data_IF_866279547469
#
_entry.id   IF_866279547469
#
_cell.length_a   1.000
_cell.length_b   1.000
_cell.length_c   1.000
_cell.angle_alpha   90.00
_cell.angle_beta   90.00
_cell.angle_gamma   90.00
#
_symmetry.space_group_name_H-M   'P 1'
#
loop_
_entity.id
_entity.type
_entity.pdbx_description
1 polymer ?
#
# COMPACT_ATOMS: atom_id res chain seq x y z
N UNK A 1 9.32 11.97 12.39
CA UNK A 1 8.00 10.85 11.99
C UNK A 1 9.05 9.84 12.05
N UNK A 2 8.78 8.52 12.34
CA UNK A 2 9.28 7.15 12.36
C UNK A 2 7.98 6.48 11.54
N UNK A 3 8.85 6.42 10.05
CA UNK A 3 7.43 6.03 9.56
C UNK A 3 7.45 4.35 9.26
N UNK A 4 8.37 3.40 10.00
CA UNK A 4 8.09 2.22 9.93
C UNK A 4 7.14 2.20 11.33
N UNK A 5 7.28 2.99 12.24
CA UNK A 5 6.37 2.63 13.59
C UNK A 5 5.07 2.35 12.77
N UNK A 6 4.74 4.10 12.22
CA UNK A 6 3.71 3.71 11.69
C UNK A 6 2.41 2.86 11.06
N UNK A 7 3.92 2.58 10.24
CA UNK A 7 3.50 1.17 9.35
C UNK A 7 2.70 0.35 10.25
N UNK A 8 3.88 -0.09 11.18
CA UNK A 8 3.71 -1.54 11.96
C UNK A 8 2.51 -0.93 12.73
N UNK A 9 2.29 -0.31 13.72
CA UNK A 9 0.92 0.05 14.17
C UNK A 9 0.16 0.05 13.44
N UNK A 10 -0.08 0.23 12.33
CA UNK A 10 -0.98 -0.10 11.18
C UNK A 10 -1.90 -1.31 10.61
N UNK A 11 -0.38 -1.92 10.48
CA UNK A 11 -0.62 -3.49 10.26
C UNK A 11 -0.95 -3.80 11.46
N UNK A 12 -0.23 -4.10 12.50
CA UNK A 12 -0.88 -4.74 13.94
C UNK A 12 -2.21 -4.69 13.64
N UNK A 13 -2.77 -3.65 14.11
CA UNK A 13 -4.23 -2.84 14.35
C UNK A 13 -5.10 -3.55 12.85
N UNK A 14 -4.19 -3.57 11.86
CA UNK A 14 -5.59 -4.33 10.56
C UNK A 14 -5.39 -6.06 10.98
N UNK A 15 -4.11 -6.49 12.07
CA UNK A 15 -4.28 -7.68 11.65
C UNK A 15 -5.42 -8.32 12.76
N UNK A 16 -5.45 -7.26 13.69
CA UNK A 16 -5.71 -7.81 14.96
C UNK A 16 -7.81 -7.62 15.06
N UNK A 17 -8.21 -6.66 14.23
CA UNK A 17 -9.52 -6.56 13.38
C UNK A 17 -9.67 -6.99 12.62
N UNK A 18 -9.31 -8.49 11.67
CA UNK A 18 -9.70 -9.01 10.32
C UNK A 18 -9.55 -8.99 9.72
N UNK A 19 -8.75 -7.15 9.07
CA UNK A 19 -8.81 -6.90 8.12
C UNK A 19 -7.71 -7.38 7.49
N UNK A 20 -7.72 -8.06 6.41
CA UNK A 20 -6.78 -8.19 5.03
C UNK A 20 -6.51 -7.26 4.21
N UNK A 21 -5.16 -7.38 3.85
CA UNK A 21 -4.87 -5.97 2.96
C UNK A 21 -3.65 -6.66 2.30
N UNK A 22 -2.72 -6.33 1.47
CA UNK A 22 -1.67 -6.13 0.54
C UNK A 22 -1.05 -4.84 0.32
N UNK A 23 0.16 -4.44 1.20
CA UNK A 23 1.06 -3.41 0.88
C UNK A 23 1.33 -3.30 -0.67
N UNK A 24 1.19 -2.30 -0.81
CA UNK A 24 2.02 -1.93 -2.92
C UNK A 24 2.11 -0.84 -2.53
N UNK A 25 3.01 0.02 -3.76
CA UNK A 25 3.49 1.34 -3.94
C UNK A 25 5.00 1.45 -3.61
N UNK A 26 5.51 2.48 -3.01
CA UNK A 26 6.67 2.57 -2.35
C UNK A 26 7.16 1.90 -1.39
N UNK A 27 6.39 1.26 -0.59
CA UNK A 27 6.72 0.25 0.16
C UNK A 27 6.62 -1.19 -0.05
N UNK A 28 6.14 -1.55 -0.95
CA UNK A 28 6.24 -2.49 -1.79
C UNK A 28 7.24 -2.64 -2.38
N UNK A 29 8.08 -1.15 -3.34
CA UNK A 29 9.35 -1.09 -3.97
C UNK A 29 10.53 -1.95 -2.71
N UNK A 30 10.43 -1.13 -1.54
CA UNK A 30 11.23 -1.16 -0.70
C UNK A 30 11.47 -2.95 -0.07
N UNK A 31 10.37 -3.10 -0.17
CA UNK A 31 10.29 -4.78 0.32
C UNK A 31 10.82 -5.55 -0.71
N UNK A 32 10.80 -5.57 -1.58
CA UNK A 32 11.45 -6.29 -3.19
C UNK A 32 12.60 -5.53 -3.45
N UNK A 33 13.60 -4.83 -2.88
CA UNK A 33 14.62 -4.93 -3.37
C UNK A 33 15.08 -3.31 -4.15
N UNK A 34 13.94 -2.61 -3.97
CA UNK A 34 13.86 -0.92 -4.76
C UNK A 34 13.82 -0.12 -3.70
N UNK A 35 15.32 0.55 -2.32
CA UNK A 35 14.61 1.52 -1.67
C UNK A 35 13.86 2.71 -2.68
N UNK A 36 13.28 3.20 -1.41
CA UNK A 36 12.99 4.59 -1.38
C UNK A 36 12.12 5.04 -0.88
N UNK A 37 12.80 6.54 -0.30
CA UNK A 37 12.25 7.48 0.24
C UNK A 37 10.70 7.97 0.19
N UNK A 38 9.68 7.05 0.73
CA UNK A 38 8.03 7.05 1.32
C UNK A 38 7.72 7.78 2.33
N UNK A 39 6.93 8.66 2.11
CA UNK A 39 5.63 9.20 3.41
C UNK A 39 4.37 8.55 2.98
N UNK A 40 4.40 7.81 2.33
CA UNK A 40 2.60 7.35 1.69
C UNK A 40 2.77 5.72 2.01
N UNK A 41 1.41 5.03 2.68
CA UNK A 41 1.60 4.10 2.75
C UNK A 41 0.01 3.69 1.84
N UNK A 42 0.58 2.74 1.24
CA UNK A 42 -0.21 2.29 -0.03
C UNK A 42 -0.69 0.91 0.04
N UNK A 43 -2.03 0.63 0.35
CA UNK A 43 -2.60 -1.23 0.32
C UNK A 43 -3.97 -1.16 -0.58
N UNK A 44 -3.69 -2.32 -0.56
CA UNK A 44 -5.30 -3.08 -1.62
C UNK A 44 -5.95 -4.18 -0.49
N UNK A 45 -6.94 -3.55 -0.32
CA UNK A 45 -8.19 -3.56 0.91
C UNK A 45 -8.95 -4.14 -0.03
N UNK A 46 -10.45 -5.21 0.33
CA UNK A 46 -11.86 -5.52 -0.12
C UNK A 46 -12.45 -4.80 0.04
N UNK A 47 -13.72 -4.21 -0.72
CA UNK A 47 -14.47 -3.06 -0.50
C UNK A 47 -15.20 -3.12 0.73
N UNK A 48 -15.59 -4.36 1.04
CA UNK A 48 -16.53 -5.40 2.38
C UNK A 48 -15.61 -5.02 3.28
N UNK A 49 -14.23 -4.63 3.28
CA UNK A 49 -13.46 -4.32 4.74
C UNK A 49 -13.68 -2.72 4.49
N UNK A 50 -13.72 -2.25 3.68
CA UNK A 50 -13.45 -0.54 4.06
C UNK A 50 -13.74 0.11 5.36
N UNK A 51 -15.11 -0.24 5.92
CA UNK A 51 -15.65 -0.05 7.40
C UNK A 51 -14.69 -0.26 7.95
N UNK A 52 -14.76 -1.42 8.20
CA UNK A 52 -13.20 -1.78 9.31
C UNK A 52 -12.00 -0.92 9.20
N UNK A 53 -11.91 -1.07 7.87
CA UNK A 53 -10.36 -0.49 7.62
C UNK A 53 -10.39 1.00 8.32
N UNK A 54 -11.80 1.60 8.30
CA UNK A 54 -11.71 3.17 8.34
C UNK A 54 -11.40 3.25 10.11
N UNK A 55 -12.11 2.79 10.48
CA UNK A 55 -12.12 2.43 12.30
C UNK A 55 -10.89 2.42 12.49
N UNK A 56 -10.21 1.27 12.05
CA UNK A 56 -8.99 1.25 12.87
C UNK A 56 -7.59 2.18 12.23
N UNK A 57 -7.97 2.77 11.00
CA UNK A 57 -6.95 3.95 10.59
C UNK A 57 -7.26 5.18 11.78
N UNK A 58 -8.32 5.10 12.15
CA UNK A 58 -8.87 6.14 12.85
C UNK A 58 -8.36 5.96 14.30
N UNK A 59 -8.53 4.78 14.93
CA UNK A 59 -7.59 4.50 16.42
C UNK A 59 -6.02 4.48 15.87
N UNK A 60 -5.30 4.46 14.92
CA UNK A 60 -4.08 4.91 14.48
C UNK A 60 -3.56 5.77 13.90
N UNK A 61 -4.84 7.23 14.19
CA UNK A 61 -4.71 8.60 14.04
C UNK A 61 -4.88 9.17 12.57
N UNK A 62 -5.15 8.27 11.64
CA UNK A 62 -6.14 8.80 10.45
C UNK A 62 -7.48 9.03 10.33
N UNK A 63 -7.36 10.17 10.67
CA UNK A 63 -8.53 10.94 10.80
C UNK A 63 -9.45 11.54 9.86
N UNK A 64 -8.52 12.36 8.98
CA UNK A 64 -9.00 12.63 8.03
C UNK A 64 -9.10 11.90 6.56
N UNK A 65 -10.20 12.15 6.48
CA UNK A 65 -10.40 11.47 5.35
C UNK A 65 -11.36 12.05 4.04
N UNK A 66 -10.67 11.92 2.83
CA UNK A 66 -11.24 12.79 1.66
C UNK A 66 -12.02 11.42 0.62
N UNK A 67 -12.78 13.00 -0.10
CA UNK A 67 -13.79 12.09 -0.80
C UNK A 67 -13.01 10.88 -1.53
N UNK A 68 -13.60 9.95 -2.28
CA UNK A 68 -13.19 8.57 -3.06
C UNK A 68 -12.50 9.17 -4.08
N UNK A 69 -11.51 8.69 -5.04
CA UNK A 69 -11.06 9.03 -5.97
C UNK A 69 -11.28 8.14 -7.35
N UNK A 70 -12.18 8.42 -8.01
CA UNK A 70 -12.32 7.39 -9.27
C UNK A 70 -11.87 7.45 -10.73
N UNK A 71 -10.55 6.66 -11.14
CA UNK A 71 -9.81 6.97 -11.80
C UNK A 71 -10.52 5.76 -13.09
N UNK A 72 -10.11 6.51 -14.53
CA UNK A 72 -10.49 5.78 -15.53
C UNK A 72 -10.13 4.39 -15.76
N UNK A 73 -8.98 4.02 -15.02
CA UNK A 73 -8.71 2.66 -15.21
C UNK A 73 -9.51 1.44 -14.48
N UNK A 74 -10.51 1.90 -13.87
CA UNK A 74 -11.41 1.46 -12.95
C UNK A 74 -10.66 1.04 -11.06
N UNK A 75 -9.80 1.90 -11.06
CA UNK A 75 -9.40 1.82 -9.91
C UNK A 75 -9.92 3.29 -8.70
N UNK A 76 -10.32 2.94 -7.55
CA UNK A 76 -10.67 3.43 -7.03
C UNK A 76 -10.35 3.30 -5.67
N UNK A 77 -9.68 4.75 -5.29
CA UNK A 77 -8.39 4.91 -3.99
C UNK A 77 -9.41 5.81 -3.20
N UNK A 78 -9.38 5.44 -1.72
CA UNK A 78 -9.76 5.84 -0.41
C UNK A 78 -8.76 6.28 0.36
N UNK A 79 -8.30 8.04 0.71
CA UNK A 79 -7.57 8.53 1.11
C UNK A 79 -7.93 9.07 2.81
N UNK A 80 -6.79 8.32 3.52
CA UNK A 80 -6.98 8.64 5.09
C UNK A 80 -5.49 9.42 5.30
N UNK A 81 -5.59 10.53 5.95
CA UNK A 81 -4.27 11.43 6.69
C UNK A 81 -4.22 11.77 8.24
N UNK A 82 -3.16 11.44 8.32
CA UNK A 82 -2.56 11.54 9.72
C UNK A 82 -1.58 12.97 9.70
N UNK A 83 -1.72 13.46 10.58
CA UNK A 83 -0.93 14.69 10.94
C UNK A 83 -0.21 14.19 11.95
N UNK A 84 1.19 14.49 12.05
CA UNK A 84 2.65 14.45 12.89
C UNK A 84 3.04 15.50 12.31
N UNK A 85 3.16 16.33 13.63
CA UNK A 85 3.83 17.27 13.76
C UNK A 85 3.84 18.64 12.75
N UNK A 86 2.34 18.69 12.27
CA UNK A 86 2.26 19.47 10.79
C UNK A 86 1.94 18.86 9.63
N UNK A 87 2.90 17.53 9.78
CA UNK A 87 3.46 16.96 8.27
C UNK A 87 2.17 15.40 8.07
N UNK A 88 1.48 16.09 7.01
CA UNK A 88 0.80 14.69 6.21
C UNK A 88 1.49 13.83 6.14
N UNK A 89 1.10 12.45 6.80
CA UNK A 89 1.08 10.85 6.68
C UNK A 89 0.01 10.25 5.72
N UNK A 90 -0.40 9.84 4.54
CA UNK A 90 -1.12 9.22 3.89
C UNK A 90 -1.43 8.23 3.58
N UNK A 91 -2.97 7.39 4.18
CA UNK A 91 -2.94 6.11 4.07
C UNK A 91 -3.85 6.09 2.39
N UNK A 92 -3.77 5.06 1.24
CA UNK A 92 -4.23 5.19 -0.09
C UNK A 92 -4.72 3.96 0.50
N UNK A 93 -5.70 3.74 0.54
CA UNK A 93 -6.75 2.29 0.34
C UNK A 93 -7.55 2.22 -0.98
N UNK A 94 -6.52 1.43 -1.74
CA UNK A 94 -6.92 0.94 -3.23
C UNK A 94 -8.54 -0.52 -2.80
N UNK A 95 -9.43 -0.21 -3.45
CA UNK A 95 -10.61 -1.46 -3.76
C UNK A 95 -10.41 -2.30 -4.30
N UNK A 96 -10.13 -3.55 -3.84
CA UNK A 96 -9.68 -4.62 -5.19
C UNK A 96 -11.04 -4.92 -5.99
N UNK A 97 -10.91 -4.86 -6.89
CA UNK A 97 -12.05 -5.35 -8.62
C UNK A 97 -11.10 -4.60 -9.37
N UNK A 98 -11.64 -5.63 -10.18
CA UNK A 98 -11.20 -5.47 -11.69
C UNK A 98 -9.65 -5.53 -11.98
N UNK A 99 -9.27 -4.39 -12.19
CA UNK A 99 -7.82 -4.34 -12.61
C UNK A 99 -6.61 -5.32 -11.53
N UNK A 100 -7.25 -5.20 -10.16
CA UNK A 100 -6.19 -5.08 -8.98
C UNK A 100 -6.72 -6.35 -8.17
N UNK A 101 -7.82 -7.42 -8.85
CA UNK A 101 -7.96 -9.19 -8.53
C UNK A 101 -6.98 -10.04 -8.81
N UNK A 102 -5.32 -9.79 -9.62
CA UNK A 102 -4.26 -10.60 -10.36
C UNK A 102 -3.01 -10.14 -8.65
N UNK A 103 -3.31 -8.50 -8.73
CA UNK A 103 -2.53 -8.35 -7.26
C UNK A 103 -3.07 -8.66 -6.16
N UNK A 104 -4.25 -8.44 -5.97
CA UNK A 104 -4.68 -9.48 -4.48
C UNK A 104 -4.26 -10.35 -4.51
N UNK A 105 -4.58 -11.24 -5.71
CA UNK A 105 -4.14 -13.00 -5.40
C UNK A 105 -2.80 -13.35 -5.39
N UNK A 106 -2.01 -12.45 -5.34
CA UNK A 106 -0.76 -12.90 -5.56
C UNK A 106 0.19 -12.05 -4.13
N UNK A 107 -1.02 -11.70 -3.44
CA UNK A 107 -0.42 -11.83 -1.58
C UNK A 107 0.65 -12.82 -1.18
N UNK A 108 1.53 -12.17 -0.33
CA UNK A 108 2.72 -12.95 0.13
C UNK A 108 3.27 -12.26 1.54
N UNK A 109 3.64 -13.06 2.60
CA UNK A 109 4.13 -12.70 3.78
C UNK A 109 5.65 -11.91 3.39
N UNK A 110 5.58 -10.76 3.96
CA UNK A 110 7.09 -10.53 4.51
C UNK A 110 7.79 -10.23 5.35
N UNK A 111 8.78 -10.24 6.05
CA UNK A 111 9.16 -10.06 6.82
C UNK A 111 10.08 -8.70 6.98
N UNK A 112 9.86 -7.75 8.47
CA UNK A 112 10.21 -6.54 8.29
C UNK A 112 10.51 -6.21 9.28
N UNK A 113 11.44 -5.52 9.54
CA UNK A 113 11.62 -4.57 11.32
C UNK A 113 10.85 -5.73 12.20
N UNK A 114 11.54 -6.79 12.09
CA UNK A 114 10.89 -7.93 13.06
C UNK A 114 9.34 -8.37 13.00
N UNK A 115 8.36 -7.50 12.02
CA UNK A 115 7.19 -7.78 11.75
C UNK A 115 6.79 -8.60 10.25
N UNK A 116 5.81 -9.33 10.72
CA UNK A 116 4.99 -9.96 9.25
C UNK A 116 3.74 -8.87 8.78
N UNK A 117 4.51 -9.05 7.28
CA UNK A 117 3.13 -7.84 6.29
C UNK A 117 2.71 -8.85 5.11
N UNK A 118 1.46 -8.29 4.89
CA UNK A 118 1.48 -8.50 3.37
C UNK A 118 1.46 -7.64 2.76
N UNK A 119 2.32 -8.34 1.51
CA UNK A 119 2.77 -7.83 0.19
C UNK A 119 2.36 -7.73 -0.99
N UNK A 120 1.81 -7.35 -2.30
CA UNK A 120 1.99 -7.93 -3.42
C UNK A 120 2.99 -8.40 -3.98
N UNK A 121 2.81 -9.19 -5.07
CA UNK A 121 4.16 -10.16 -5.44
C UNK A 121 4.86 -9.11 -6.13
N UNK A 122 6.28 -9.12 -6.69
CA UNK A 122 6.73 -8.37 -7.44
C UNK A 122 6.76 -8.38 -9.08
N UNK A 123 5.99 -9.42 -9.28
CA UNK A 123 5.87 -9.66 -11.03
C UNK A 123 4.48 -9.06 -10.88
N UNK A 124 3.14 -8.70 -9.94
CA UNK A 124 2.08 -7.80 -10.09
C UNK A 124 2.22 -6.70 -9.53
N UNK A 125 3.49 -5.97 -9.13
CA UNK A 125 4.02 -4.75 -8.94
C UNK A 125 4.67 -4.19 -10.07
N UNK A 126 4.60 -4.92 -10.90
CA UNK A 126 5.74 -4.80 -12.09
C UNK A 126 4.29 -4.40 -12.91
N UNK A 127 3.31 -4.99 -13.29
CA UNK A 127 1.90 -5.14 -14.25
C UNK A 127 1.35 -4.32 -13.24
N UNK A 128 1.12 -3.27 -12.11
CA UNK A 128 0.28 -2.64 -12.12
C UNK A 128 1.18 -1.06 -12.55
N UNK A 129 3.03 -1.01 -12.32
CA UNK A 129 3.82 -0.08 -12.84
C UNK A 129 3.84 -0.11 -14.46
N UNK A 130 3.51 -0.98 -15.18
CA UNK A 130 3.51 -0.91 -16.62
C UNK A 130 2.17 -0.55 -16.96
N UNK A 131 1.07 -1.41 -16.53
CA UNK A 131 -0.66 -0.08 -16.43
C UNK A 131 -0.11 1.28 -16.29
N UNK A 132 0.59 1.90 -15.19
CA UNK A 132 0.53 3.21 -15.17
C UNK A 132 1.00 4.02 -16.37
N UNK A 133 2.00 3.29 -16.78
CA UNK A 133 3.19 3.96 -17.80
C UNK A 133 3.49 5.15 -17.45
N UNK A 134 3.57 5.94 -16.13
CA UNK A 134 4.80 6.97 -15.76
C UNK A 134 5.91 6.71 -16.25
N UNK A 135 6.77 7.67 -16.98
CA UNK A 135 8.09 7.57 -17.15
C UNK A 135 8.80 6.98 -15.25
N UNK A 136 8.33 7.47 -14.07
CA UNK A 136 9.03 7.20 -12.84
C UNK A 136 8.20 5.50 -12.71
N UNK A 137 7.00 4.95 -13.38
CA UNK A 137 6.75 3.77 -13.30
C UNK A 137 7.62 2.94 -13.95
N UNK A 138 7.70 3.61 -15.53
CA UNK A 138 9.00 2.81 -16.45
C UNK A 138 10.23 2.59 -15.18
N UNK A 139 11.27 2.97 -14.90
CA UNK A 139 12.24 3.52 -14.24
C UNK A 139 12.30 2.12 -13.28
N UNK A 140 10.99 1.96 -12.43
CA UNK A 140 10.45 1.74 -10.86
C UNK A 140 10.89 -0.11 -11.76
N UNK A 141 10.02 0.10 -12.92
CA UNK A 141 9.94 -1.20 -13.60
C UNK A 141 11.59 -1.94 -13.97
N UNK A 142 12.25 -1.24 -14.06
CA UNK A 142 13.74 -1.52 -14.26
C UNK A 142 14.44 -2.01 -13.25
N UNK A 143 14.31 -0.84 -12.30
CA UNK A 143 14.75 -1.47 -11.35
C UNK A 143 14.47 -2.48 -10.11
N UNK A 144 13.22 -3.18 -10.02
CA UNK A 144 12.24 -4.15 -9.98
C UNK A 144 13.16 -5.52 -10.42
N UNK A 145 13.20 -5.26 -11.96
CA UNK A 145 13.91 -6.31 -12.32
C UNK A 145 15.51 -6.88 -12.25
N UNK A 146 16.72 -5.58 -12.24
CA UNK A 146 17.27 -5.43 -11.86
C UNK A 146 17.67 -5.87 -10.02
N UNK A 147 17.01 -5.53 -9.14
CA UNK A 147 17.20 -6.04 -7.91
C UNK A 147 17.23 -7.55 -8.02
N UNK A 148 16.70 -8.05 -8.89
CA UNK A 148 15.84 -9.64 -8.91
C UNK A 148 17.34 -10.34 -9.23
N UNK A 149 17.89 -10.13 -10.16
CA UNK A 149 18.71 -10.74 -10.89
C UNK A 149 20.46 -10.55 -9.93
N UNK A 150 20.69 -9.86 -8.69
CA UNK A 150 21.47 -9.37 -7.68
C UNK A 150 21.23 -10.26 -6.98
#
# INVERSE_FOLDING_TARGET
MDFFQELKDLTVALDASAVDYALCGGVALAIHGVPRATQDIDLLVRPEDLSRLREVARTCGFVLESFPMDFASGITIQRFTKLIDGQPLMLDALLVGGPLDGAWKSRQSAEIEGGRMRVVSRESLIALKLAAGRPQDLVDVQRLREAHRG
#
